data_IF_667374880350
#
_entry.id   IF_667374880350
#
_cell.length_a   1.000
_cell.length_b   1.000
_cell.length_c   1.000
_cell.angle_alpha   90.00
_cell.angle_beta   90.00
_cell.angle_gamma   90.00
#
_symmetry.space_group_name_H-M   'P 1'
#
loop_
_entity.id
_entity.type
_entity.pdbx_description
1 polymer ?
#
# COMPACT_ATOMS: atom_id res chain seq x y z
N UNK A 1 15.04 2.71 -15.24
CA UNK A 1 16.02 2.66 -16.20
C UNK A 1 17.31 3.55 -15.70
N UNK A 2 18.57 3.74 -14.74
CA UNK A 2 19.74 4.02 -15.04
C UNK A 2 20.46 3.94 -16.24
N UNK A 3 20.69 4.92 -16.76
CA UNK A 3 21.61 4.68 -17.50
C UNK A 3 22.44 6.19 -17.95
N UNK A 4 23.91 6.24 -17.20
CA UNK A 4 24.57 7.88 -17.11
C UNK A 4 23.28 9.13 -16.32
N UNK A 5 23.66 10.10 -16.44
CA UNK A 5 23.07 10.70 -15.83
C UNK A 5 21.42 11.54 -15.92
N UNK A 6 20.87 10.74 -17.33
CA UNK A 6 19.41 10.54 -17.37
C UNK A 6 18.48 9.28 -16.96
N UNK A 7 17.55 10.03 -16.51
CA UNK A 7 16.15 8.87 -15.91
C UNK A 7 15.03 9.13 -16.61
N UNK A 8 14.82 8.01 -16.46
CA UNK A 8 13.70 7.90 -17.91
C UNK A 8 12.45 7.24 -17.27
N UNK A 9 10.62 7.84 -17.57
CA UNK A 9 9.51 6.58 -17.16
C UNK A 9 9.61 5.88 -18.61
N UNK A 10 9.50 4.20 -18.71
CA UNK A 10 9.38 3.28 -19.23
C UNK A 10 7.93 3.23 -19.43
N UNK A 11 7.12 2.66 -20.17
CA UNK A 11 6.03 1.63 -20.44
C UNK A 11 6.18 0.29 -20.70
N UNK A 12 5.68 -0.78 -19.90
CA UNK A 12 5.50 -1.77 -20.54
C UNK A 12 4.78 -2.56 -19.56
N UNK A 13 3.97 -3.71 -19.89
CA UNK A 13 2.52 -4.37 -20.24
C UNK A 13 2.17 -5.57 -20.56
N UNK A 14 1.37 -6.35 -19.68
CA UNK A 14 2.01 -7.71 -19.20
C UNK A 14 -0.35 -8.06 -18.89
N UNK A 15 -0.44 -9.04 -19.54
CA UNK A 15 -1.70 -9.64 -19.32
C UNK A 15 -2.02 -10.64 -18.52
N UNK A 16 -0.87 -11.20 -17.73
CA UNK A 16 -0.69 -12.32 -17.10
C UNK A 16 0.08 -11.42 -15.34
N UNK A 17 0.70 -10.95 -15.44
CA UNK A 17 2.11 -10.03 -14.65
C UNK A 17 3.76 -10.86 -14.58
N UNK A 18 3.49 -12.14 -15.68
CA UNK A 18 4.70 -12.53 -15.75
C UNK A 18 5.20 -12.23 -17.38
N UNK A 19 4.80 -12.04 -18.09
CA UNK A 19 5.44 -11.73 -19.22
C UNK A 19 5.33 -10.52 -20.01
N UNK A 20 6.12 -9.35 -19.89
CA UNK A 20 5.74 -8.28 -19.95
C UNK A 20 6.58 -7.57 -21.35
N UNK A 21 5.68 -7.00 -22.28
CA UNK A 21 5.53 -6.72 -23.41
C UNK A 21 6.43 -4.67 -22.94
N UNK A 22 7.48 -4.59 -23.68
CA UNK A 22 7.76 -3.32 -23.78
C UNK A 22 7.69 -2.83 -25.48
N UNK A 23 6.18 -2.46 -25.73
CA UNK A 23 5.90 -2.06 -26.92
C UNK A 23 6.60 -0.76 -27.34
N UNK A 24 6.99 -0.27 -28.69
CA UNK A 24 7.35 0.48 -29.48
C UNK A 24 6.11 1.70 -29.22
N UNK A 25 6.73 3.21 -28.39
CA UNK A 25 5.31 4.19 -28.00
C UNK A 25 5.93 5.19 -28.55
N UNK A 26 6.57 5.35 -29.79
CA UNK A 26 7.83 6.03 -30.51
C UNK A 26 7.47 7.80 -29.64
N UNK A 27 7.56 8.05 -28.53
CA UNK A 27 6.94 9.09 -27.74
C UNK A 27 8.10 10.09 -27.80
N UNK A 28 9.39 9.75 -26.69
CA UNK A 28 10.48 10.76 -26.83
C UNK A 28 11.59 9.75 -27.69
N UNK A 29 12.76 11.17 -27.91
CA UNK A 29 13.54 10.82 -29.03
C UNK A 29 14.46 10.36 -28.03
N UNK A 30 15.78 9.26 -28.65
CA UNK A 30 16.64 8.59 -27.29
C UNK A 30 17.42 8.12 -27.84
N UNK A 31 18.83 8.13 -28.43
CA UNK A 31 19.76 7.94 -29.28
C UNK A 31 19.67 8.28 -30.83
N UNK A 32 18.68 9.25 -30.90
CA UNK A 32 18.66 9.59 -32.65
C UNK A 32 17.74 8.55 -32.97
N UNK A 33 16.92 7.88 -32.32
CA UNK A 33 15.51 6.86 -32.29
C UNK A 33 14.60 7.44 -31.31
N UNK A 34 13.32 6.92 -31.96
CA UNK A 34 12.01 6.98 -31.44
C UNK A 34 11.57 5.53 -31.10
N UNK A 35 12.28 4.93 -32.02
CA UNK A 35 11.93 3.20 -31.56
C UNK A 35 12.40 2.69 -29.65
N UNK A 36 11.30 3.30 -29.22
CA UNK A 36 11.48 2.77 -27.79
C UNK A 36 10.14 3.00 -27.00
N UNK A 37 10.36 2.67 -25.93
CA UNK A 37 9.13 2.40 -25.06
C UNK A 37 9.46 3.67 -23.67
N UNK A 38 10.30 4.87 -23.67
CA UNK A 38 9.80 6.24 -23.14
C UNK A 38 8.49 6.68 -23.00
N UNK A 39 8.23 6.71 -22.16
CA UNK A 39 6.86 7.93 -22.38
C UNK A 39 7.10 9.54 -21.72
N UNK A 40 7.97 9.71 -20.87
CA UNK A 40 8.66 10.66 -20.36
C UNK A 40 10.18 10.71 -19.90
N UNK A 41 10.84 11.62 -20.12
CA UNK A 41 12.45 12.23 -20.03
C UNK A 41 12.56 12.62 -18.92
N UNK A 42 13.56 12.95 -18.28
CA UNK A 42 14.11 13.44 -16.94
C UNK A 42 13.39 13.77 -15.87
N UNK A 43 12.56 12.30 -15.76
CA UNK A 43 12.58 11.67 -14.41
C UNK A 43 13.37 11.61 -12.85
N UNK A 44 13.27 12.36 -12.12
CA UNK A 44 14.31 12.64 -11.26
C UNK A 44 14.05 11.22 -9.97
N UNK A 45 12.94 11.26 -9.61
CA UNK A 45 12.17 9.75 -9.01
C UNK A 45 11.81 9.20 -9.29
N UNK A 46 10.40 8.85 -8.46
CA UNK A 46 9.55 8.29 -8.71
C UNK A 46 8.01 8.93 -9.71
N UNK A 47 7.60 8.27 -10.11
CA UNK A 47 6.53 8.23 -11.42
C UNK A 47 5.50 7.67 -10.75
N UNK A 48 4.59 8.03 -10.06
CA UNK A 48 3.17 7.29 -9.39
C UNK A 48 2.21 7.64 -10.47
N UNK A 49 1.70 7.01 -11.18
CA UNK A 49 0.29 7.01 -12.22
C UNK A 49 -0.79 6.22 -11.32
N UNK A 50 -2.15 6.71 -11.70
CA UNK A 50 -3.15 6.01 -11.05
C UNK A 50 -4.35 5.91 -12.19
N UNK A 51 -5.13 5.43 -12.25
CA UNK A 51 -6.19 5.55 -12.76
C UNK A 51 -7.02 6.26 -12.30
N UNK A 52 -7.67 7.42 -12.41
CA UNK A 52 -8.68 8.26 -12.01
C UNK A 52 -10.17 7.45 -11.72
N UNK A 53 -10.83 7.46 -10.89
CA UNK A 53 -12.02 6.63 -10.96
C UNK A 53 -13.12 7.63 -10.37
N UNK A 54 -12.93 8.81 -10.28
CA UNK A 54 -13.82 9.98 -9.62
C UNK A 54 -14.75 10.07 -10.91
N UNK A 55 -16.16 10.23 -10.44
CA UNK A 55 -17.24 10.33 -10.94
C UNK A 55 -17.33 11.51 -12.15
N UNK A 56 -17.50 11.28 -13.50
CA UNK A 56 -17.29 12.73 -14.22
C UNK A 56 -15.90 13.02 -14.37
N UNK A 57 -15.05 12.43 -14.33
CA UNK A 57 -13.82 12.55 -14.88
C UNK A 57 -13.87 12.20 -16.17
N UNK A 58 -13.28 13.12 -17.11
CA UNK A 58 -13.16 12.97 -18.60
C UNK A 58 -12.53 12.14 -19.06
N UNK A 59 -12.80 11.67 -20.29
CA UNK A 59 -11.97 10.84 -20.73
C UNK A 59 -10.34 11.45 -21.20
N UNK A 60 -10.45 12.15 -21.49
CA UNK A 60 -8.71 12.82 -21.41
C UNK A 60 -7.79 13.16 -20.80
N UNK A 61 -8.40 13.05 -19.29
CA UNK A 61 -7.92 12.85 -17.74
C UNK A 61 -8.16 11.86 -17.39
N UNK A 62 -8.23 10.83 -18.03
CA UNK A 62 -8.62 9.31 -17.62
C UNK A 62 -7.44 8.93 -16.63
N UNK A 63 -6.37 9.01 -16.91
CA UNK A 63 -5.11 8.65 -15.85
C UNK A 63 -4.58 9.91 -15.47
N UNK A 64 -4.09 10.09 -14.01
CA UNK A 64 -3.40 10.99 -13.29
C UNK A 64 -1.96 10.53 -12.79
N UNK A 65 -0.83 11.31 -12.80
CA UNK A 65 0.00 10.75 -11.69
C UNK A 65 0.61 12.17 -11.66
N UNK A 66 1.29 11.72 -10.48
CA UNK A 66 2.45 12.48 -9.35
C UNK A 66 3.84 12.20 -9.68
N UNK A 67 4.76 13.16 -9.70
CA UNK A 67 6.00 12.99 -9.82
C UNK A 67 6.73 14.29 -8.95
N UNK A 68 8.06 13.83 -8.31
CA UNK A 68 9.18 14.83 -8.02
C UNK A 68 9.41 15.44 -9.01
N UNK A 69 9.89 16.58 -9.04
CA UNK A 69 11.29 17.38 -10.15
C UNK A 69 11.97 18.08 -9.46
N UNK A 70 12.77 18.44 -9.68
CA UNK A 70 14.05 19.01 -9.63
C UNK A 70 14.38 19.20 -8.21
N UNK A 71 14.36 18.20 -7.57
CA UNK A 71 15.25 17.67 -6.76
C UNK A 71 16.55 18.08 -6.65
N UNK A 72 17.40 18.28 -7.43
CA UNK A 72 18.74 19.09 -7.63
C UNK A 72 18.34 20.18 -8.19
N UNK A 73 17.68 21.24 -8.12
CA UNK A 73 17.74 22.69 -8.32
C UNK A 73 18.25 23.37 -7.42
N UNK A 74 19.28 24.50 -7.69
CA UNK A 74 19.19 24.96 -6.31
C UNK A 74 18.11 26.15 -5.70
N UNK A 75 17.16 26.72 -6.63
CA UNK A 75 15.80 27.13 -6.40
C UNK A 75 15.03 26.56 -5.68
N UNK A 76 14.84 26.84 -4.60
CA UNK A 76 13.92 25.94 -3.71
C UNK A 76 12.14 25.80 -4.26
N UNK A 77 11.80 27.11 -5.13
CA UNK A 77 10.65 27.17 -5.47
C UNK A 77 10.25 26.83 -6.66
N UNK A 78 11.68 25.74 -7.13
CA UNK A 78 11.40 24.64 -8.51
C UNK A 78 10.86 23.18 -7.90
N UNK A 79 10.88 23.05 -6.91
CA UNK A 79 11.18 22.34 -6.14
C UNK A 79 9.91 21.20 -5.46
N UNK A 80 9.36 19.85 -5.81
CA UNK A 80 7.99 19.44 -5.54
C UNK A 80 7.58 18.59 -6.27
N UNK A 81 6.52 18.75 -5.90
CA UNK A 81 5.44 17.47 -6.43
C UNK A 81 4.71 18.45 -7.81
N UNK A 82 4.77 17.43 -9.03
CA UNK A 82 4.06 18.12 -10.65
C UNK A 82 3.03 16.75 -10.62
N UNK A 83 1.82 17.55 -11.04
CA UNK A 83 1.07 16.88 -11.28
C UNK A 83 0.61 16.52 -13.29
N UNK A 84 0.21 15.59 -13.65
CA UNK A 84 0.01 14.88 -14.98
C UNK A 84 -1.05 14.10 -15.50
N UNK A 85 -2.06 14.22 -16.30
CA UNK A 85 -2.73 13.80 -16.98
C UNK A 85 -2.89 13.16 -18.20
N UNK A 86 -3.30 11.97 -18.13
CA UNK A 86 -3.46 11.46 -19.72
C UNK A 86 -4.91 10.76 -19.94
N UNK A 87 -4.61 10.47 -21.29
CA UNK A 87 -5.88 9.87 -21.81
C UNK A 87 -5.66 8.79 -22.39
N UNK A 88 -4.88 8.00 -21.92
CA UNK A 88 -3.99 6.72 -22.68
C UNK A 88 -3.55 6.29 -21.50
N UNK A 89 -2.87 6.65 -21.10
CA UNK A 89 -1.82 5.82 -19.50
C UNK A 89 0.28 5.89 -19.97
N UNK A 90 -0.05 6.61 -21.43
CA UNK A 90 1.25 7.01 -22.24
C UNK A 90 1.41 7.95 -22.52
N UNK A 91 1.24 9.27 -22.78
CA UNK A 91 1.26 10.73 -23.07
C UNK A 91 0.98 11.61 -21.87
N UNK A 92 1.26 11.75 -21.18
CA UNK A 92 1.41 12.62 -20.10
C UNK A 92 1.69 14.58 -20.05
N UNK A 93 0.98 14.80 -20.11
CA UNK A 93 0.90 16.34 -19.85
C UNK A 93 0.30 16.80 -18.48
N UNK A 94 1.51 17.77 -18.22
CA UNK A 94 1.60 18.47 -17.30
C UNK A 94 0.57 19.08 -16.77
N UNK A 95 -0.36 18.97 -15.53
CA UNK A 95 -1.60 19.68 -15.58
C UNK A 95 -1.37 21.18 -14.49
N UNK A 96 -0.23 21.69 -14.18
CA UNK A 96 -0.76 23.00 -13.49
C UNK A 96 1.05 23.46 -13.39
N UNK A 97 0.94 24.46 -12.89
CA UNK A 97 2.32 25.78 -12.54
C UNK A 97 3.34 24.75 -11.85
N UNK A 98 4.30 25.21 -12.01
CA UNK A 98 5.81 25.05 -11.33
C UNK A 98 6.22 25.08 -10.06
N UNK A 99 6.24 24.21 -8.87
CA UNK A 99 4.98 23.20 -8.93
C UNK A 99 4.02 23.27 -8.23
N UNK A 100 3.12 22.00 -8.29
CA UNK A 100 1.73 21.89 -8.18
C UNK A 100 1.49 21.92 -6.40
N UNK A 101 2.88 21.39 -5.62
CA UNK A 101 2.83 21.68 -4.45
C UNK A 101 4.57 21.29 -4.35
N UNK A 102 5.05 23.04 -3.50
CA UNK A 102 6.14 23.24 -3.46
C UNK A 102 6.70 23.00 -2.15
N UNK A 103 8.32 22.15 -2.26
CA UNK A 103 8.54 21.57 -1.25
C UNK A 103 8.86 22.79 -0.08
N UNK A 104 8.26 22.26 1.12
CA UNK A 104 8.90 23.15 2.30
C UNK A 104 10.11 22.93 3.09
N UNK A 105 10.12 21.32 2.62
CA UNK A 105 12.02 20.97 3.68
C UNK A 105 12.69 19.89 2.50
N UNK A 106 14.23 20.23 2.57
CA UNK A 106 14.45 19.08 1.15
C UNK A 106 14.09 17.28 1.85
N UNK A 107 14.15 16.68 0.68
CA UNK A 107 14.01 14.81 0.78
C UNK A 107 12.74 15.09 0.97
N UNK A 108 11.29 15.99 1.41
CA UNK A 108 9.91 16.23 1.30
C UNK A 108 10.10 15.26 -0.24
N UNK A 109 8.38 14.25 -0.29
CA UNK A 109 8.64 13.52 -1.49
C UNK A 109 9.48 12.92 -2.23
N UNK A 110 10.94 12.76 -2.08
CA UNK A 110 12.02 11.90 -2.58
C UNK A 110 11.38 10.49 -1.92
N UNK A 111 10.13 10.11 -2.70
CA UNK A 111 10.40 8.83 -2.64
C UNK A 111 8.36 8.30 -3.50
N UNK A 112 8.12 6.99 -3.41
CA UNK A 112 7.17 6.98 -3.86
C UNK A 112 5.82 7.82 -2.84
N UNK A 113 4.98 8.63 -3.90
CA UNK A 113 3.65 9.24 -3.49
C UNK A 113 2.72 8.85 -3.94
N UNK A 114 2.00 8.52 -3.05
CA UNK A 114 0.84 7.57 -3.89
C UNK A 114 -0.58 8.69 -3.91
N UNK A 115 -1.52 9.04 -4.98
CA UNK A 115 -2.41 9.49 -5.02
C UNK A 115 -3.98 8.87 -5.71
N UNK A 116 -4.97 8.60 -5.14
CA UNK A 116 -6.46 8.71 -5.84
C UNK A 116 -7.78 8.71 -5.37
N UNK A 117 -8.51 7.92 -6.35
CA UNK A 117 -9.88 8.86 -5.84
C UNK A 117 -10.63 7.60 -4.85
N UNK A 118 -10.93 8.47 -3.79
CA UNK A 118 -11.57 7.36 -2.54
C UNK A 118 -13.37 7.50 -2.99
N UNK A 119 -13.92 6.67 -3.49
CA UNK A 119 -15.22 6.70 -3.34
C UNK A 119 -15.84 7.15 -1.99
N UNK A 120 -15.49 6.44 -0.70
CA UNK A 120 -15.54 6.29 -0.03
C UNK A 120 -15.62 8.20 0.99
N UNK A 121 -14.61 8.66 0.86
CA UNK A 121 -14.35 9.94 1.09
C UNK A 121 -14.73 11.00 0.18
N UNK A 122 -15.56 10.69 -1.09
CA UNK A 122 -15.89 11.49 -2.29
C UNK A 122 -14.72 12.47 -2.52
N UNK A 123 -13.59 12.28 -2.19
CA UNK A 123 -12.19 13.17 -2.70
C UNK A 123 -11.08 12.34 -2.65
N UNK A 124 -10.20 12.95 -3.46
CA UNK A 124 -8.80 12.55 -3.58
C UNK A 124 -8.22 12.57 -2.33
N UNK A 125 -7.45 11.33 -2.11
CA UNK A 125 -6.43 10.94 -0.98
C UNK A 125 -5.03 10.86 -1.43
N UNK A 126 -3.93 11.56 -1.16
CA UNK A 126 -2.44 11.85 -1.16
C UNK A 126 -2.07 11.35 -0.11
N UNK A 127 -0.99 9.77 -0.08
CA UNK A 127 -0.06 9.56 1.01
C UNK A 127 1.29 9.98 0.31
N UNK A 128 2.02 10.57 1.25
CA UNK A 128 3.37 11.26 0.96
C UNK A 128 4.01 10.64 2.18
N UNK A 129 5.64 10.67 1.09
CA UNK A 129 6.50 10.25 2.14
C UNK A 129 7.03 12.22 2.93
N UNK A 130 7.43 12.13 4.03
CA UNK A 130 7.91 13.10 4.66
C UNK A 130 8.43 13.06 5.85
N UNK A 131 9.38 13.84 6.51
CA UNK A 131 10.51 13.74 7.54
C UNK A 131 9.63 14.50 8.67
N UNK A 132 9.54 13.73 9.93
CA UNK A 132 8.90 13.71 11.11
C UNK A 132 10.01 13.65 12.23
N UNK A 133 10.25 14.49 13.31
CA UNK A 133 10.63 14.85 14.36
C UNK A 133 10.22 13.72 15.40
N UNK A 134 11.41 13.23 16.58
CA UNK A 134 11.23 11.95 17.28
C UNK A 134 9.94 12.46 18.00
N UNK A 135 9.07 13.72 17.84
CA UNK A 135 8.50 13.83 18.79
C UNK A 135 6.81 13.67 17.77
N UNK A 136 7.19 13.09 16.35
CA UNK A 136 6.36 13.06 15.49
C UNK A 136 5.67 14.00 14.79
N UNK A 137 6.05 15.19 14.62
CA UNK A 137 5.96 16.55 14.19
C UNK A 137 6.70 16.84 12.93
N UNK A 138 6.16 17.25 11.92
CA UNK A 138 6.60 17.69 10.81
C UNK A 138 7.56 18.70 11.25
N UNK A 139 9.20 18.09 10.66
CA UNK A 139 10.06 19.51 10.79
C UNK A 139 9.75 20.20 10.05
N UNK A 140 10.20 21.50 10.69
CA UNK A 140 10.50 22.85 9.79
C UNK A 140 11.15 23.08 8.97
N UNK A 141 11.33 24.31 7.99
CA UNK A 141 12.52 24.71 7.34
C UNK A 141 13.17 25.04 8.26
N UNK A 142 13.22 25.79 9.21
CA UNK A 142 14.20 26.26 9.95
C UNK A 142 14.95 25.67 10.78
N UNK A 143 14.82 24.57 11.04
CA UNK A 143 14.99 23.46 12.33
C UNK A 143 15.68 22.51 11.47
N UNK A 144 15.56 21.70 10.11
CA UNK A 144 15.89 21.15 9.06
C UNK A 144 17.20 21.73 8.32
N UNK A 145 17.39 22.96 8.53
CA UNK A 145 18.36 23.94 8.20
C UNK A 145 19.23 24.17 9.04
N UNK A 146 19.47 23.80 10.47
CA UNK A 146 20.09 24.39 11.16
C UNK A 146 20.84 22.82 11.50
N UNK A 147 19.73 21.60 11.47
CA UNK A 147 20.11 20.47 11.60
C UNK A 147 21.74 20.34 10.32
N UNK A 148 21.25 20.55 8.77
CA UNK A 148 22.03 20.50 7.88
C UNK A 148 23.18 20.81 8.08
N UNK A 149 23.44 22.58 8.77
CA UNK A 149 24.24 23.18 8.98
C UNK A 149 25.43 22.18 9.89
N UNK A 150 24.50 22.14 11.20
CA UNK A 150 25.52 21.54 12.20
C UNK A 150 25.71 20.02 11.86
N UNK A 151 25.27 19.29 11.01
CA UNK A 151 25.78 18.11 10.34
C UNK A 151 26.07 17.54 9.21
N UNK A 152 26.87 18.36 8.19
CA UNK A 152 26.27 18.30 7.44
C UNK A 152 27.39 16.96 6.67
N UNK A 153 28.25 16.58 7.31
CA UNK A 153 29.88 15.53 7.21
C UNK A 153 28.71 14.39 7.88
N UNK A 154 28.10 14.40 8.97
CA UNK A 154 27.41 12.86 9.79
C UNK A 154 26.03 13.00 8.98
N UNK A 155 25.02 13.72 8.26
CA UNK A 155 23.91 13.28 7.87
C UNK A 155 24.26 11.97 6.79
N UNK A 156 25.61 12.42 6.06
CA UNK A 156 25.61 11.58 4.45
C UNK A 156 26.25 10.35 5.18
N UNK A 157 27.37 10.15 5.90
CA UNK A 157 27.94 9.24 6.11
C UNK A 157 28.35 7.99 7.24
N UNK A 158 27.76 8.10 8.34
CA UNK A 158 28.57 7.49 9.84
C UNK A 158 27.21 6.70 10.56
N UNK A 159 25.97 7.69 10.82
CA UNK A 159 25.00 7.16 12.15
C UNK A 159 23.89 7.23 11.73
N UNK A 160 23.16 6.88 10.39
CA UNK A 160 21.59 7.26 9.98
C UNK A 160 20.84 6.32 10.90
N UNK A 161 20.94 5.40 12.03
CA UNK A 161 20.22 5.01 13.14
C UNK A 161 19.64 5.82 14.22
N UNK A 162 20.66 7.30 14.32
CA UNK A 162 20.41 7.72 15.29
C UNK A 162 19.77 9.46 14.67
N UNK A 163 19.46 9.52 13.29
CA UNK A 163 19.02 10.67 13.01
C UNK A 163 17.69 11.43 14.00
N UNK A 164 17.90 13.23 13.83
CA UNK A 164 16.97 13.83 14.97
C UNK A 164 15.46 13.64 13.76
N UNK A 165 15.24 13.08 12.89
CA UNK A 165 14.06 13.05 12.69
C UNK A 165 14.09 11.44 11.25
N UNK A 166 12.81 11.05 11.43
CA UNK A 166 12.26 9.66 10.92
C UNK A 166 11.72 9.88 9.57
N UNK A 167 11.98 9.36 8.88
CA UNK A 167 11.31 9.08 7.43
C UNK A 167 9.66 7.86 7.26
N UNK A 168 8.36 9.28 7.41
CA UNK A 168 7.18 8.85 8.02
C UNK A 168 6.05 8.99 6.58
N UNK A 169 4.92 8.84 6.86
CA UNK A 169 4.20 9.05 5.98
C UNK A 169 2.96 10.34 6.22
N UNK A 170 2.42 11.30 5.66
CA UNK A 170 1.50 12.36 5.75
C UNK A 170 0.63 12.14 4.88
N UNK A 171 -0.45 12.10 5.19
CA UNK A 171 -1.75 12.17 4.43
C UNK A 171 -2.39 14.12 4.07
N UNK A 172 -2.82 14.02 2.88
CA UNK A 172 -4.15 15.17 2.41
C UNK A 172 -4.63 14.87 1.44
N UNK A 173 -5.29 15.51 1.40
CA UNK A 173 -6.87 15.30 0.65
C UNK A 173 -7.24 16.77 -0.31
N UNK A 174 -7.85 15.96 -1.16
CA UNK A 174 -8.48 17.34 -2.18
C UNK A 174 -9.78 17.13 -2.68
N UNK A 175 -10.80 17.66 -3.14
CA UNK A 175 -11.85 17.74 -3.76
C UNK A 175 -12.20 17.72 -5.71
N UNK A 176 -10.78 18.51 -6.24
CA UNK A 176 -10.58 18.60 -7.22
C UNK A 176 -9.35 18.37 -7.85
N UNK A 177 -8.39 17.62 -6.97
CA UNK A 177 -6.89 17.73 -7.70
C UNK A 177 -6.18 18.94 -7.51
N UNK A 178 -6.58 19.84 -7.09
CA UNK A 178 -5.82 21.03 -7.39
C UNK A 178 -5.36 22.09 -6.55
N UNK A 179 -6.47 21.71 -5.37
CA UNK A 179 -6.51 22.26 -4.00
C UNK A 179 -6.27 21.19 -3.11
N UNK A 180 -4.70 21.41 -2.33
CA UNK A 180 -5.09 19.72 -1.34
C UNK A 180 -4.83 20.73 -0.42
N UNK A 181 -5.27 19.88 1.12
CA UNK A 181 -5.69 20.09 2.45
C UNK A 181 -4.14 19.97 3.07
N UNK A 182 -3.93 20.86 4.30
CA UNK A 182 -2.34 20.49 4.41
C UNK A 182 -2.38 19.30 5.06
N UNK A 183 -1.05 18.95 4.80
CA UNK A 183 -0.65 17.79 5.04
C UNK A 183 -0.61 17.39 6.84
N UNK A 184 -1.53 16.06 7.47
CA UNK A 184 -1.17 15.81 8.16
C UNK A 184 -0.32 14.21 8.15
N UNK A 185 0.05 14.27 9.41
CA UNK A 185 1.13 13.26 9.90
C UNK A 185 0.53 11.68 10.11
N UNK A 186 0.84 11.12 9.95
CA UNK A 186 0.51 9.37 10.10
C UNK A 186 -0.04 8.67 11.85
N UNK A 187 -0.39 8.57 12.39
CA UNK A 187 -0.25 8.59 13.36
C UNK A 187 -0.53 6.28 13.31
N UNK A 188 0.77 5.67 14.21
CA UNK A 188 0.73 4.22 14.00
C UNK A 188 0.44 3.62 15.58
N UNK A 189 -0.84 2.71 15.06
CA UNK A 189 -0.87 2.16 16.23
C UNK A 189 -0.32 1.22 16.79
N UNK A 190 0.31 0.34 18.29
CA UNK A 190 0.64 -0.64 18.99
C UNK A 190 2.21 -0.13 18.97
N UNK A 191 2.74 1.14 18.72
CA UNK A 191 3.60 2.09 19.48
C UNK A 191 3.22 3.29 20.48
N UNK A 192 3.58 2.94 21.63
CA UNK A 192 3.55 3.83 22.04
C UNK A 192 4.10 5.38 21.83
N UNK A 193 4.81 5.17 20.83
CA UNK A 193 5.13 6.35 19.60
C UNK A 193 4.47 6.59 18.22
N UNK A 194 4.51 7.76 18.47
CA UNK A 194 3.92 8.65 16.85
C UNK A 194 4.73 8.30 15.92
N UNK A 195 6.16 7.43 15.56
CA UNK A 195 6.80 6.90 14.95
C UNK A 195 6.82 5.65 14.61
N UNK A 196 7.00 4.73 14.12
CA UNK A 196 7.56 3.72 13.88
C UNK A 196 9.26 3.78 14.26
N UNK A 197 9.85 2.92 14.95
CA UNK A 197 11.38 2.86 15.37
C UNK A 197 11.44 2.70 13.24
N UNK A 198 11.02 2.05 12.77
CA UNK A 198 11.67 1.80 11.59
C UNK A 198 11.51 3.05 10.66
N UNK A 199 12.31 3.04 9.42
CA UNK A 199 12.07 4.35 8.68
C UNK A 199 11.70 3.94 7.48
N UNK A 200 10.12 4.36 7.25
CA UNK A 200 9.45 4.16 5.95
C UNK A 200 9.44 4.59 5.10
N UNK A 201 10.40 4.26 4.41
CA UNK A 201 10.69 4.65 2.87
C UNK A 201 9.93 5.09 1.93
N UNK A 202 8.89 4.18 1.52
CA UNK A 202 7.64 3.94 0.67
C UNK A 202 6.13 3.76 1.36
N UNK A 203 5.25 4.33 0.96
CA UNK A 203 3.81 3.53 1.42
C UNK A 203 3.24 2.72 0.83
N UNK A 204 2.89 2.93 -0.35
CA UNK A 204 2.18 2.35 -1.14
C UNK A 204 0.70 2.01 -1.03
N UNK A 205 0.18 2.97 -0.27
CA UNK A 205 -1.15 3.19 0.71
C UNK A 205 -2.36 2.88 -0.69
N UNK A 206 -3.43 2.07 -0.98
CA UNK A 206 -4.23 1.98 -2.00
C UNK A 206 -5.65 1.61 -1.25
N UNK A 207 -6.73 2.16 -1.64
CA UNK A 207 -8.01 1.28 -1.41
C UNK A 207 -7.66 0.11 -2.07
N UNK A 208 -8.33 -0.99 -1.15
CA UNK A 208 -8.34 -2.59 -1.19
C UNK A 208 -9.89 -2.69 -2.18
N UNK A 209 -9.05 -3.31 -3.24
CA UNK A 209 -9.87 -3.43 -4.53
C UNK A 209 -11.02 -4.76 -3.67
N UNK A 210 -11.46 -4.87 -3.08
CA UNK A 210 -13.08 -5.77 -2.37
C UNK A 210 -13.47 -5.35 -1.38
N UNK A 211 -13.02 -3.92 -1.02
CA UNK A 211 -13.34 -3.64 0.33
C UNK A 211 -12.98 -2.08 0.57
N UNK A 212 -13.52 -0.77 -0.29
CA UNK A 212 -12.82 0.62 -0.51
C UNK A 212 -12.46 1.03 0.63
N UNK A 213 -13.45 0.93 1.94
CA UNK A 213 -13.44 1.47 3.01
C UNK A 213 -12.14 1.41 3.93
N UNK A 214 -11.36 0.48 3.18
CA UNK A 214 -9.95 -0.66 3.81
C UNK A 214 -8.38 0.03 2.43
N UNK A 215 -8.10 0.84 3.22
CA UNK A 215 -6.75 1.02 2.47
C UNK A 215 -5.74 0.09 3.30
N UNK A 216 -4.88 -0.84 2.16
CA UNK A 216 -3.63 -1.39 2.41
C UNK A 216 -2.27 -0.52 1.97
N UNK A 217 -1.53 -0.94 3.15
CA UNK A 217 -0.35 0.22 2.45
C UNK A 217 1.28 -1.31 2.41
N UNK A 218 1.62 -1.29 1.66
CA UNK A 218 2.87 -2.29 1.56
C UNK A 218 4.11 -1.41 1.53
N UNK A 219 4.46 -0.75 2.38
CA UNK A 219 5.91 0.33 3.01
C UNK A 219 7.26 -0.80 2.67
N UNK A 220 7.66 -0.11 1.87
CA UNK A 220 9.27 -0.38 2.14
C UNK A 220 9.68 -0.13 3.91
N UNK A 221 10.78 -0.78 4.37
CA UNK A 221 11.07 -0.16 5.24
C UNK A 221 12.60 0.03 5.32
N UNK A 222 13.41 0.58 5.88
CA UNK A 222 14.88 0.68 5.43
C UNK A 222 15.39 0.64 6.98
N UNK A 223 16.82 -0.64 7.36
CA UNK A 223 17.11 -0.72 8.12
C UNK A 223 18.67 -0.53 7.90
N UNK A 224 19.71 0.85 8.67
CA UNK A 224 20.42 0.96 8.44
C UNK A 224 21.87 -0.07 9.05
N UNK A 225 23.16 -0.44 8.36
CA UNK A 225 23.98 -1.17 8.75
C UNK A 225 23.41 -2.65 8.71
N UNK A 226 22.68 -2.64 8.25
CA UNK A 226 22.07 -4.44 7.69
C UNK A 226 22.54 -5.03 6.55
N UNK A 227 23.32 -4.18 5.22
CA UNK A 227 24.09 -4.39 4.70
C UNK A 227 24.83 -5.83 4.16
N UNK A 228 24.66 -7.21 3.53
CA UNK A 228 25.11 -8.20 3.86
C UNK A 228 26.71 -8.15 3.09
N UNK A 229 26.47 -7.79 1.88
CA UNK A 229 27.87 -7.44 0.68
C UNK A 229 28.19 -6.59 0.03
N UNK A 230 28.39 -5.35 0.44
CA UNK A 230 28.65 -4.10 -0.27
C UNK A 230 29.33 -3.85 -1.90
N UNK A 231 30.06 -5.17 -2.42
CA UNK A 231 30.55 -5.10 -3.23
C UNK A 231 29.47 -5.58 -4.27
N UNK A 232 28.22 -5.99 -4.00
CA UNK A 232 27.33 -6.34 -5.04
C UNK A 232 26.99 -4.67 -5.29
N UNK A 233 26.94 -3.64 -4.82
CA UNK A 233 25.63 -2.40 -5.48
C UNK A 233 27.04 -1.76 -6.04
N UNK A 234 27.26 -1.10 -7.44
CA UNK A 234 28.49 -0.80 -7.88
C UNK A 234 29.22 0.48 -6.98
N UNK A 235 27.42 1.37 -7.12
CA UNK A 235 28.17 3.08 -6.88
C UNK A 235 26.94 3.53 -5.57
N UNK A 236 27.14 2.23 -4.60
CA UNK A 236 25.99 3.04 -3.61
C UNK A 236 26.43 2.16 -1.67
N UNK A 237 28.10 1.88 -2.44
CA UNK A 237 28.29 0.69 -1.16
C UNK A 237 28.51 1.43 0.26
N UNK A 238 28.36 2.97 0.13
CA UNK A 238 28.43 3.53 1.56
C UNK A 238 27.02 3.86 1.97
N UNK A 239 26.30 3.49 1.39
CA UNK A 239 24.34 3.60 1.70
C UNK A 239 24.38 2.78 3.19
N UNK A 240 24.77 1.30 3.10
CA UNK A 240 25.30 0.17 4.07
C UNK A 240 23.18 0.09 4.56
N UNK A 241 22.32 -0.02 3.92
CA UNK A 241 20.98 -0.33 4.39
C UNK A 241 20.85 -1.43 3.62
N UNK A 242 19.62 -2.06 4.23
CA UNK A 242 19.12 -2.96 3.53
C UNK A 242 17.45 -3.00 4.00
N UNK A 243 16.14 -3.25 2.86
CA UNK A 243 14.90 -2.77 3.31
C UNK A 243 14.22 -4.26 3.13
N UNK A 244 12.89 -4.28 3.94
CA UNK A 244 11.68 -5.42 3.79
C UNK A 244 10.74 -4.75 3.14
N UNK A 245 9.79 -5.24 3.49
CA UNK A 245 8.50 -4.91 3.13
C UNK A 245 7.49 -5.30 4.48
N UNK A 246 6.52 -4.49 5.45
CA UNK A 246 5.25 -5.02 5.81
C UNK A 246 4.45 -4.54 5.46
N UNK A 247 3.06 -4.88 6.12
CA UNK A 247 2.02 -4.77 5.80
C UNK A 247 1.05 -3.36 6.86
N UNK A 248 0.71 -2.27 6.81
CA UNK A 248 -0.08 -1.76 6.77
C UNK A 248 -1.49 -1.48 6.96
N UNK A 249 -2.57 -1.41 7.54
CA UNK A 249 -3.92 -0.92 7.01
C UNK A 249 -4.15 0.65 8.07
N UNK A 250 -5.18 0.86 6.72
CA UNK A 250 -5.87 1.85 7.35
C UNK A 250 -7.34 2.66 7.01
N UNK A 251 -8.44 2.89 7.82
CA UNK A 251 -9.56 3.18 7.55
C UNK A 251 -9.59 4.36 6.46
N UNK A 252 -10.76 4.26 5.50
CA UNK A 252 -11.10 5.45 4.77
C UNK A 252 -11.51 6.70 5.62
N UNK A 253 -10.82 8.07 5.76
CA UNK A 253 -11.47 9.17 6.62
C UNK A 253 -9.75 9.12 7.84
N UNK A 254 -9.47 8.30 8.18
CA UNK A 254 -8.73 8.17 9.42
C UNK A 254 -7.12 8.30 8.75
N UNK A 255 -6.29 9.22 10.04
CA UNK A 255 -5.17 9.34 9.45
C UNK A 255 -4.42 8.82 10.78
N UNK A 256 -4.94 7.28 11.13
CA UNK A 256 -4.15 6.07 11.53
C UNK A 256 -3.84 4.70 10.90
N UNK A 257 -2.64 4.35 11.12
CA UNK A 257 -2.32 3.11 10.53
C UNK A 257 -2.48 2.20 11.48
N UNK A 258 -3.18 0.70 11.24
CA UNK A 258 -2.72 -0.08 12.17
C UNK A 258 -1.58 -1.01 11.52
N UNK A 259 -0.46 -1.42 12.73
CA UNK A 259 0.48 -1.88 12.48
C UNK A 259 0.58 -2.89 13.31
N UNK A 260 -0.43 -3.51 13.40
CA UNK A 260 -0.25 -4.82 14.12
C UNK A 260 1.10 -5.46 14.17
N UNK A 261 0.91 -5.95 12.57
CA UNK A 261 2.02 -6.91 12.03
C UNK A 261 3.18 -6.34 11.92
N UNK A 262 4.31 -6.10 12.71
CA UNK A 262 5.73 -5.56 12.61
C UNK A 262 6.83 -6.16 12.33
N UNK A 263 5.96 -7.70 11.91
CA UNK A 263 6.94 -8.88 11.35
C UNK A 263 7.00 -8.29 9.31
N UNK A 264 8.28 -8.77 9.19
CA UNK A 264 8.18 -8.28 7.19
C UNK A 264 7.43 -9.74 6.81
N UNK A 265 6.41 -9.02 5.95
CA UNK A 265 5.77 -9.50 5.23
C UNK A 265 6.55 -10.25 4.01
N UNK A 266 7.20 -9.30 3.73
CA UNK A 266 7.95 -9.27 2.05
C UNK A 266 9.56 -9.21 2.75
N UNK A 267 10.17 -10.57 3.16
CA UNK A 267 11.75 -10.76 3.55
C UNK A 267 12.58 -10.48 2.34
N UNK A 268 13.90 -10.52 2.33
CA UNK A 268 14.52 -10.32 1.29
C UNK A 268 14.90 -11.15 0.83
N UNK A 269 14.84 -12.90 1.48
CA UNK A 269 14.80 -13.83 0.56
C UNK A 269 16.69 -14.17 0.99
N UNK A 270 16.53 -15.04 0.13
CA UNK A 270 17.87 -16.40 0.07
C UNK A 270 19.02 -15.73 -1.57
N UNK A 271 20.10 -14.87 -1.05
CA UNK A 271 20.99 -14.60 -1.89
C UNK A 271 21.47 -13.29 -1.34
N UNK A 272 22.88 -13.16 -1.43
CA UNK A 272 23.67 -11.55 -0.98
C UNK A 272 23.30 -10.79 -1.46
N UNK A 273 22.93 -11.10 -2.73
CA UNK A 273 22.12 -9.73 -3.46
C UNK A 273 21.16 -9.43 -3.34
N UNK A 274 20.10 -9.88 -2.30
CA UNK A 274 18.82 -9.14 -1.64
C UNK A 274 19.05 -8.42 -0.46
N UNK A 275 20.29 -8.83 -0.11
CA UNK A 275 20.50 -7.80 1.27
C UNK A 275 21.32 -6.83 1.17
N UNK A 276 21.22 -5.81 0.35
CA UNK A 276 21.83 -4.97 -0.20
C UNK A 276 20.97 -3.43 -0.17
N UNK A 277 21.45 -2.50 -0.27
CA UNK A 277 20.24 -1.00 -0.35
C UNK A 277 19.27 -0.60 -1.20
N UNK A 278 17.92 -0.53 -0.44
CA UNK A 278 17.29 -0.13 -1.35
C UNK A 278 16.28 -1.48 -2.22
N UNK A 279 16.67 -2.22 -1.70
CA UNK A 279 15.80 -3.44 -2.05
C UNK A 279 14.42 -3.85 -1.64
N UNK A 280 13.49 -4.92 -2.15
CA UNK A 280 12.45 -5.67 -1.37
C UNK A 280 11.79 -4.31 -1.20
N UNK A 281 11.32 -3.40 -2.19
CA UNK A 281 10.43 -2.54 -2.54
C UNK A 281 9.22 -3.05 -2.85
N UNK A 282 8.34 -2.83 -2.37
CA UNK A 282 7.12 -3.11 -3.22
C UNK A 282 6.61 -2.01 -4.15
N UNK A 283 6.02 -2.64 -5.64
CA UNK A 283 5.59 -1.82 -6.10
C UNK A 283 3.90 -1.10 -5.69
N UNK A 284 3.09 0.02 -5.99
CA UNK A 284 2.40 0.40 -5.66
C UNK A 284 1.15 -0.32 -6.46
N UNK A 285 0.31 -1.05 -5.60
CA UNK A 285 -0.94 -1.70 -6.11
C UNK A 285 -0.56 -3.13 -5.53
N UNK A 286 -2.27 -3.84 -4.98
CA UNK A 286 -2.28 -5.00 -5.31
C UNK A 286 -3.50 -5.48 -6.65
N UNK A 287 -3.52 -6.30 -6.80
CA UNK A 287 -4.05 -6.88 -8.56
C UNK A 287 -4.80 -8.19 -8.09
N UNK A 288 -5.73 -8.40 -8.49
CA UNK A 288 -6.35 -9.28 -8.47
C UNK A 288 -5.95 -10.18 -9.86
N UNK A 289 -5.44 -11.14 -9.64
CA UNK A 289 -4.78 -12.31 -10.97
C UNK A 289 -5.53 -13.33 -11.07
N UNK A 290 -6.35 -13.99 -10.20
CA UNK A 290 -7.35 -14.76 -10.96
C UNK A 290 -8.49 -14.92 -9.58
N UNK A 291 -9.03 -15.50 -9.67
CA UNK A 291 -10.71 -16.09 -8.55
C UNK A 291 -10.64 -16.06 -7.58
N UNK A 292 -9.09 -16.65 -7.21
CA UNK A 292 -9.08 -17.31 -5.72
C UNK A 292 -7.40 -16.47 -5.29
N UNK A 293 -6.70 -15.81 -6.53
CA UNK A 293 -6.03 -15.10 -6.11
C UNK A 293 -5.38 -13.77 -6.64
N UNK A 294 -4.97 -13.22 -5.36
CA UNK A 294 -3.92 -11.33 -5.71
C UNK A 294 -2.05 -11.44 -6.07
N UNK A 295 -1.61 -10.44 -6.67
CA UNK A 295 -0.62 -10.49 -6.61
C UNK A 295 0.06 -9.53 -6.08
N UNK A 296 1.16 -8.94 -5.55
CA UNK A 296 2.30 -7.82 -5.34
C UNK A 296 3.55 -8.09 -5.97
N UNK A 297 3.56 -7.11 -6.98
CA UNK A 297 4.75 -7.14 -7.33
C UNK A 297 6.17 -6.07 -6.49
N UNK A 298 7.23 -6.81 -6.34
CA UNK A 298 8.07 -6.23 -5.56
C UNK A 298 9.79 -6.37 -6.53
N UNK A 299 10.40 -5.12 -5.94
CA UNK A 299 11.60 -4.48 -6.63
C UNK A 299 12.79 -5.93 -6.07
N UNK A 300 13.47 -6.68 -7.25
CA UNK A 300 14.93 -7.48 -6.67
C UNK A 300 15.74 -7.11 -7.17
N UNK A 301 17.21 -6.62 -6.55
CA UNK A 301 18.36 -6.30 -6.77
C UNK A 301 18.44 -5.41 -7.29
N UNK A 302 18.00 -3.85 -6.24
CA UNK A 302 18.05 -2.37 -6.53
C UNK A 302 19.72 -2.30 -7.22
N UNK A 303 19.78 -1.74 -8.21
CA UNK A 303 20.98 -0.77 -8.67
C UNK A 303 22.27 -2.05 -9.10
N UNK A 304 21.34 -3.58 -9.18
CA UNK A 304 22.98 -4.06 -9.50
C UNK A 304 21.91 -4.95 -11.34
N UNK A 305 23.43 -5.21 -11.93
CA UNK A 305 22.41 -5.61 -13.27
C UNK A 305 22.04 -6.88 -13.59
N UNK A 306 21.85 -7.87 -12.26
CA UNK A 306 20.53 -8.80 -12.25
C UNK A 306 19.40 -8.29 -11.50
N UNK A 307 18.93 -6.98 -11.70
CA UNK A 307 17.87 -5.98 -11.03
C UNK A 307 16.23 -6.69 -12.00
N UNK A 308 15.33 -7.22 -11.43
CA UNK A 308 13.83 -7.68 -11.37
C UNK A 308 13.03 -7.25 -11.37
N UNK A 309 11.52 -7.50 -11.81
CA UNK A 309 10.27 -7.12 -10.88
C UNK A 309 9.53 -9.07 -10.39
N UNK A 310 9.69 -8.87 -9.36
CA UNK A 310 9.14 -10.60 -8.58
C UNK A 310 7.69 -10.57 -8.79
N UNK A 311 7.16 -10.97 -9.38
CA UNK A 311 5.29 -11.23 -8.90
C UNK A 311 5.25 -12.48 -7.60
N UNK A 312 4.81 -11.59 -6.48
CA UNK A 312 4.29 -12.62 -5.45
C UNK A 312 2.87 -12.54 -5.56
N UNK A 313 2.48 -13.96 -5.21
CA UNK A 313 1.14 -14.75 -4.87
C UNK A 313 0.84 -14.47 -3.63
N UNK A 314 -0.39 -14.22 -3.29
CA UNK A 314 -1.32 -14.07 -2.10
C UNK A 314 -2.67 -14.63 -2.35
N UNK A 315 -3.40 -15.64 -1.27
CA UNK A 315 -4.78 -15.74 -1.65
C UNK A 315 -5.72 -14.35 -1.74
N UNK A 316 -6.69 -14.39 -2.74
CA UNK A 316 -7.42 -13.41 -1.97
C UNK A 316 -7.98 -13.20 -0.89
N UNK A 317 -7.58 -11.74 -0.17
CA UNK A 317 -7.99 -11.32 1.04
C UNK A 317 -7.01 -12.14 2.08
N UNK A 318 -5.93 -12.52 1.70
CA UNK A 318 -4.69 -13.34 2.43
C UNK A 318 -3.73 -12.78 3.26
N UNK A 319 -3.82 -11.41 3.32
CA UNK A 319 -2.54 -11.09 4.01
C UNK A 319 -2.32 -11.08 5.54
N UNK A 320 -3.50 -12.09 6.19
CA UNK A 320 -3.97 -12.16 7.46
C UNK A 320 -5.00 -13.04 7.57
N UNK A 321 -4.17 -13.94 8.60
CA UNK A 321 -6.01 -15.02 9.21
C UNK A 321 -6.30 -14.73 10.43
N UNK A 322 -7.52 -14.97 10.56
CA UNK A 322 -8.02 -15.13 12.12
C UNK A 322 -7.99 -16.96 12.12
N UNK A 323 -6.64 -17.62 12.71
CA UNK A 323 -6.53 -19.11 12.98
C UNK A 323 -6.27 -19.74 14.04
N UNK A 324 -7.22 -20.59 14.06
CA UNK A 324 -7.73 -22.00 15.39
C UNK A 324 -6.66 -23.03 15.35
N UNK A 325 -6.44 -23.29 16.43
CA UNK A 325 -5.68 -24.33 16.35
C UNK A 325 -6.34 -25.31 16.15
N UNK A 326 -5.64 -27.07 16.36
CA UNK A 326 -6.81 -28.15 16.13
C UNK A 326 -7.64 -28.18 17.79
N UNK A 327 -7.34 -27.82 18.84
CA UNK A 327 -8.24 -27.70 19.74
C UNK A 327 -9.21 -25.97 19.51
N UNK A 328 -10.43 -25.85 20.17
CA UNK A 328 -11.13 -25.11 19.62
C UNK A 328 -10.37 -24.08 20.09
N UNK A 329 -11.15 -22.95 19.05
CA UNK A 329 -10.60 -21.61 18.86
C UNK A 329 -12.24 -20.65 18.89
N UNK A 330 -11.83 -19.58 19.41
CA UNK A 330 -13.15 -18.34 19.36
C UNK A 330 -13.28 -17.11 19.03
N UNK A 331 -14.07 -16.37 18.39
CA UNK A 331 -13.75 -15.11 18.26
C UNK A 331 -14.85 -14.35 18.48
N UNK A 332 -15.31 -13.34 18.62
CA UNK A 332 -16.15 -12.80 19.02
C UNK A 332 -16.01 -10.81 18.60
N UNK A 333 -16.99 -10.55 17.26
CA UNK A 333 -16.86 -9.30 16.80
C UNK A 333 -17.13 -8.22 17.85
N UNK A 334 -16.86 -6.91 17.51
CA UNK A 334 -17.28 -5.77 17.86
C UNK A 334 -18.73 -5.90 17.57
N UNK A 335 -19.77 -4.31 18.39
CA UNK A 335 -20.79 -4.68 17.36
C UNK A 335 -20.80 -3.83 16.41
N UNK A 336 -21.46 -4.95 15.33
CA UNK A 336 -21.34 -4.21 13.57
C UNK A 336 -22.93 -3.96 13.06
N UNK A 337 -22.53 -3.08 12.41
CA UNK A 337 -24.26 -3.02 11.49
C UNK A 337 -23.89 -3.33 10.26
N UNK A 338 -25.08 -4.04 9.31
CA UNK A 338 -24.98 -4.59 8.33
C UNK A 338 -25.94 -4.33 7.54
N UNK A 339 -25.89 -4.62 5.74
CA UNK A 339 -27.05 -4.41 5.07
C UNK A 339 -26.53 -5.94 3.96
N UNK A 340 -27.41 -6.15 3.42
CA UNK A 340 -27.40 -8.06 2.92
C UNK A 340 -28.40 -9.01 3.87
N UNK A 341 -28.34 -9.67 3.13
CA UNK A 341 -29.27 -11.06 3.28
C UNK A 341 -28.65 -11.84 3.48
N UNK A 342 -27.23 -12.08 3.50
CA UNK A 342 -26.41 -13.47 3.39
C UNK A 342 -24.58 -13.06 3.67
N UNK A 343 -24.14 -13.90 5.05
CA UNK A 343 -22.87 -13.84 4.94
C UNK A 343 -21.84 -14.69 4.50
N UNK A 344 -20.90 -14.30 3.52
CA UNK A 344 -20.31 -15.02 2.95
C UNK A 344 -18.91 -14.88 3.73
N UNK A 345 -18.11 -16.20 4.00
CA UNK A 345 -16.79 -15.94 4.20
C UNK A 345 -15.66 -16.39 3.21
N UNK A 346 -14.48 -16.26 3.24
CA UNK A 346 -13.26 -16.49 2.92
C UNK A 346 -12.47 -17.26 3.91
N UNK A 347 -12.39 -18.57 3.99
CA UNK A 347 -12.04 -19.07 4.69
C UNK A 347 -11.35 -20.97 4.05
N UNK A 348 -10.58 -21.49 4.93
CA UNK A 348 -9.72 -22.55 4.79
C UNK A 348 -10.25 -23.93 6.46
N UNK A 349 -9.88 -24.95 6.00
CA UNK A 349 -10.28 -25.66 6.95
C UNK A 349 -9.20 -26.87 6.16
N UNK A 350 -9.03 -27.48 7.85
CA UNK A 350 -7.85 -29.15 7.39
C UNK A 350 -9.38 -29.97 7.15
N UNK A 351 -9.20 -31.40 6.69
CA UNK A 351 -10.13 -32.64 7.03
C UNK A 351 -10.57 -32.98 7.98
N UNK A 352 -10.08 -32.34 9.17
CA UNK A 352 -10.46 -32.35 10.65
C UNK A 352 -10.92 -31.75 10.80
N UNK A 353 -10.92 -29.73 10.24
CA UNK A 353 -11.33 -28.91 10.92
C UNK A 353 -13.12 -28.40 10.54
N UNK A 354 -12.90 -27.44 11.27
CA UNK A 354 -14.70 -26.67 10.59
C UNK A 354 -14.67 -25.65 11.51
N UNK A 355 -15.80 -24.91 10.92
CA UNK A 355 -16.31 -23.19 11.48
C UNK A 355 -17.76 -23.03 11.22
N UNK A 356 -18.24 -22.90 12.42
CA UNK A 356 -19.54 -22.72 13.12
C UNK A 356 -19.87 -21.13 13.26
N UNK A 357 -20.68 -20.64 13.06
CA UNK A 357 -21.07 -19.60 12.92
C UNK A 357 -22.47 -18.97 13.96
N UNK A 358 -22.26 -17.76 14.63
CA UNK A 358 -23.71 -17.54 15.55
C UNK A 358 -23.39 -15.72 15.13
N UNK A 359 -24.92 -15.62 15.20
CA UNK A 359 -25.05 -14.21 15.36
C UNK A 359 -25.76 -14.16 16.75
N UNK A 360 -24.86 -13.16 17.50
CA UNK A 360 -25.38 -12.67 18.59
C UNK A 360 -26.28 -11.19 18.76
N UNK A 361 -26.98 -10.64 19.30
CA UNK A 361 -27.39 -9.49 19.71
C UNK A 361 -26.11 -8.25 20.58
N UNK A 362 -26.42 -6.91 20.88
CA UNK A 362 -25.27 -6.35 21.00
C UNK A 362 -24.71 -6.39 22.68
N UNK A 363 -25.69 -7.18 23.36
CA UNK A 363 -25.52 -8.01 24.78
C UNK A 363 -24.69 -9.04 25.06
N UNK A 364 -24.72 -9.88 23.66
CA UNK A 364 -23.93 -10.92 23.46
C UNK A 364 -24.52 -12.22 23.98
N UNK A 365 -26.30 -12.02 23.84
CA UNK A 365 -27.15 -12.95 23.22
C UNK A 365 -27.56 -13.64 22.23
N UNK A 366 -27.21 -14.79 22.46
CA UNK A 366 -27.85 -15.61 20.57
C UNK A 366 -29.44 -15.31 20.17
N UNK A 367 -29.40 -14.78 18.70
CA UNK A 367 -30.43 -14.39 18.01
C UNK A 367 -30.98 -15.65 17.55
N UNK A 368 -32.49 -15.98 18.15
CA UNK A 368 -33.05 -16.83 17.76
C UNK A 368 -32.87 -17.20 16.04
N UNK A 369 -32.89 -18.56 15.71
CA UNK A 369 -32.59 -19.00 14.62
C UNK A 369 -31.42 -19.01 13.82
N UNK A 370 -29.97 -18.08 14.83
CA UNK A 370 -29.16 -18.13 14.36
C UNK A 370 -27.76 -18.46 15.38
N UNK A 371 -28.36 -19.76 16.16
CA UNK A 371 -27.26 -20.00 17.01
C UNK A 371 -26.41 -20.76 16.61
N UNK A 372 -25.47 -21.45 17.52
CA UNK A 372 -24.30 -22.08 16.87
C UNK A 372 -25.05 -23.25 16.46
N UNK A 373 -26.02 -24.43 17.36
CA UNK A 373 -26.60 -25.59 17.37
C UNK A 373 -27.41 -25.75 15.90
N UNK A 374 -28.02 -24.31 15.33
CA UNK A 374 -28.55 -24.19 13.98
C UNK A 374 -27.46 -24.31 13.01
N UNK A 375 -26.08 -23.95 13.31
CA UNK A 375 -25.48 -23.38 12.10
C UNK A 375 -24.82 -25.03 11.79
N UNK A 376 -24.90 -25.13 10.15
CA UNK A 376 -24.97 -26.08 9.28
C UNK A 376 -23.77 -26.49 9.45
N UNK A 377 -22.83 -25.89 9.67
CA UNK A 377 -21.01 -26.01 9.79
C UNK A 377 -20.29 -25.72 8.14
N UNK A 378 -18.99 -25.14 8.23
CA UNK A 378 -18.57 -24.96 6.82
C UNK A 378 -17.00 -25.90 7.38
N UNK A 379 -17.08 -26.82 6.09
CA UNK A 379 -15.78 -27.67 5.90
C UNK A 379 -15.14 -26.78 4.18
N UNK A 380 -14.28 -27.38 4.22
CA UNK A 380 -13.42 -26.42 2.87
C UNK A 380 -12.10 -25.76 2.81
N UNK A 381 -12.41 -25.49 1.45
CA UNK A 381 -11.25 -24.09 0.80
C UNK A 381 -12.28 -23.44 0.14
N UNK A 382 -12.83 -22.42 0.51
CA UNK A 382 -13.35 -21.34 -0.12
C UNK A 382 -13.01 -19.54 0.13
N UNK A 383 -13.33 -19.32 -1.30
CA UNK A 383 -13.14 -17.75 -1.38
C UNK A 383 -14.46 -17.64 -0.64
N UNK A 384 -15.20 -18.20 -1.17
CA UNK A 384 -17.02 -17.42 -1.45
C UNK A 384 -17.62 -18.73 -0.57
N UNK A 385 -17.80 -18.72 0.53
CA UNK A 385 -18.58 -20.34 1.20
C UNK A 385 -19.70 -19.27 2.17
N UNK A 386 -21.11 -19.63 1.88
CA UNK A 386 -21.98 -18.97 2.66
C UNK A 386 -21.97 -19.86 3.80
N UNK A 387 -22.22 -18.81 4.79
CA UNK A 387 -22.96 -19.50 6.06
C UNK A 387 -24.23 -19.88 6.11
N UNK A 388 -25.12 -20.76 6.68
CA UNK A 388 -26.28 -21.27 6.74
C UNK A 388 -26.54 -21.83 8.56
N UNK A 389 -28.09 -21.64 8.40
CA UNK A 389 -28.35 -22.30 9.45
C UNK A 389 -29.72 -22.99 9.23
N UNK A 390 -29.91 -24.14 9.50
CA UNK A 390 -30.69 -25.13 9.21
C UNK A 390 -31.08 -24.97 7.80
N UNK A 391 -30.14 -24.79 6.78
CA UNK A 391 -30.33 -24.78 5.21
C UNK A 391 -30.53 -23.54 5.04
N UNK A 392 -30.60 -22.70 5.42
CA UNK A 392 -30.73 -21.27 4.81
C UNK A 392 -30.24 -20.49 5.63
N UNK A 393 -29.51 -19.52 4.09
CA UNK A 393 -28.93 -18.59 4.23
C UNK A 393 -28.91 -17.18 4.65
N UNK A 394 -30.07 -16.89 4.77
CA UNK A 394 -31.36 -15.47 4.79
C UNK A 394 -31.31 -15.04 6.22
N UNK A 395 -30.52 -13.63 6.16
CA UNK A 395 -30.29 -12.99 7.47
C UNK A 395 -31.22 -11.95 7.45
N UNK A 396 -32.36 -11.77 6.36
CA UNK A 396 -33.22 -10.48 6.03
C UNK A 396 -33.88 -9.98 7.14
N UNK A 397 -34.06 -11.30 8.41
CA UNK A 397 -34.93 -10.60 9.55
C UNK A 397 -34.38 -9.61 10.25
N UNK A 398 -33.00 -9.55 10.10
CA UNK A 398 -31.60 -9.23 10.94
C UNK A 398 -30.65 -7.87 10.33
N UNK A 399 -31.29 -7.64 9.37
CA UNK A 399 -30.10 -6.59 8.00
C UNK A 399 -30.98 -5.46 9.02
N UNK A 400 -29.81 -4.27 9.01
CA UNK A 400 -30.12 -3.29 9.84
C UNK A 400 -30.23 -3.28 10.67
N UNK A 401 -29.76 -4.09 11.46
CA UNK A 401 -29.81 -4.28 13.29
C UNK A 401 -28.11 -4.57 13.57
N UNK A 402 -27.62 -3.86 14.83
CA UNK A 402 -26.38 -3.88 15.08
C UNK A 402 -26.18 -5.21 16.01
N UNK A 403 -25.64 -6.09 15.23
CA UNK A 403 -25.32 -7.70 15.58
C UNK A 403 -23.49 -7.66 16.07
N UNK A 404 -23.61 -9.09 17.11
CA UNK A 404 -21.99 -9.30 16.96
C UNK A 404 -22.32 -10.69 15.92
N UNK A 405 -20.73 -10.78 15.98
CA UNK A 405 -20.81 -12.94 15.25
C UNK A 405 -19.82 -13.25 15.80
N UNK A 406 -20.24 -14.44 16.65
CA UNK A 406 -19.50 -15.37 17.10
C UNK A 406 -19.12 -16.34 15.90
N UNK A 407 -17.61 -16.75 16.31
CA UNK A 407 -17.04 -18.30 15.66
C UNK A 407 -16.44 -19.10 16.15
N UNK A 408 -16.74 -20.04 15.95
CA UNK A 408 -15.89 -20.89 16.53
C UNK A 408 -15.51 -22.18 15.76
N UNK A 409 -14.48 -22.19 15.44
CA UNK A 409 -13.59 -22.85 14.34
C UNK A 409 -12.24 -24.12 15.46
N UNK A 410 -11.98 -24.74 14.74
CA UNK A 410 -11.13 -26.02 14.73
C UNK A 410 -10.33 -26.40 14.13
N UNK A 411 -8.76 -26.03 13.60
CA UNK A 411 -8.36 -26.65 12.56
C UNK A 411 -8.65 -25.73 11.58
N UNK A 412 -8.42 -24.42 11.61
CA UNK A 412 -9.15 -23.54 10.63
C UNK A 412 -8.67 -22.19 10.00
N UNK A 413 -8.45 -21.28 9.50
CA UNK A 413 -8.54 -20.13 8.91
C UNK A 413 -9.37 -19.53 8.56
N UNK A 414 -10.28 -17.79 9.03
CA UNK A 414 -11.01 -17.03 8.42
C UNK A 414 -9.81 -15.62 7.75
N UNK A 415 -9.56 -15.54 6.49
CA UNK A 415 -9.52 -14.32 6.12
C UNK A 415 -10.05 -13.22 5.58
N UNK A 416 -11.41 -13.38 5.10
CA UNK A 416 -12.61 -12.45 5.41
C UNK A 416 -14.17 -12.68 5.64
N UNK A 417 -14.81 -12.10 6.28
CA UNK A 417 -16.03 -12.05 5.88
C UNK A 417 -16.68 -10.67 4.95
N UNK A 418 -18.02 -10.96 4.50
CA UNK A 418 -18.57 -10.02 4.46
C UNK A 418 -20.46 -10.09 4.07
N UNK A 419 -21.27 -9.11 4.06
CA UNK A 419 -22.57 -9.70 4.07
C UNK A 419 -22.99 -9.24 2.27
N UNK A 420 -23.83 -9.76 1.94
CA UNK A 420 -24.24 -9.51 0.77
C UNK A 420 -25.80 -9.34 0.10
N UNK A 421 -25.97 -9.00 -0.68
CA UNK A 421 -27.49 -8.38 -0.95
C UNK A 421 -27.64 -9.58 -2.11
N UNK A 422 -28.53 -10.56 -1.63
CA UNK A 422 -28.45 -11.79 -2.92
C UNK A 422 -30.61 -11.65 -3.05
N UNK A 423 -30.28 -11.53 -4.67
CA UNK A 423 -31.88 -12.15 -5.10
C UNK A 423 -32.39 -10.59 -5.91
N UNK A 424 -31.44 -9.13 -5.85
CA UNK A 424 -32.09 -8.11 -7.02
C UNK A 424 -31.32 -8.45 -8.46
#
# INVERSE_FOLDING_TARGET
>A
YYRGDSRYVCYAESKDGINWDKPNVSLIEHDKSKNNNIILPDCQIVFCPFLDTKPGVSQAKKYKANMERNGFSLDPLKKGLNFYSSADGKQFIRIQGDPAIPWTIPNHFDSQNVIFWSEVESQYVMYARYMVGNDGKIIDTNEYSNLLQNNLEHLMLKDRSRGEYIRSTVRATSPDFENWSEFTPMEYSDTDSITPSAQLYTNATIPYFRANHIYISLPGRIFFGKIKEPKVVRDQADVGDCSDGVLMTTRAGSNRYDFTFTESLLRPGIGDENWTTRNNYPACGVIQTSETEMSIFVQRHYAQTSAYLERMTLRLDGFASLNAPYDEGQMITKPLDFTGNRLELNYSTSAAGSIKVEILDVSGTPIDGYGIDDCDGLIGDEISGYVSWRGSTDLSKISGRPVRIRFVMNDADIYSFRFEVYGK
#
